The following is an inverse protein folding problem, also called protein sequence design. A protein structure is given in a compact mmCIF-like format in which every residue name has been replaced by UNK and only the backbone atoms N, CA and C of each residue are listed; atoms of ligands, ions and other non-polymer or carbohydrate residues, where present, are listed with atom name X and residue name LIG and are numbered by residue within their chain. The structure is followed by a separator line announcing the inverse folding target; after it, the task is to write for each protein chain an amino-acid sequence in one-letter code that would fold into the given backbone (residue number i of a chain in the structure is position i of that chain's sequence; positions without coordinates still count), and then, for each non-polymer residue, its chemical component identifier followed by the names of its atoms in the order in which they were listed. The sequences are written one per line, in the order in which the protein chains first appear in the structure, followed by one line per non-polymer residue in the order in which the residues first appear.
data_IF_535878658857
#
_entry.id   IF_535878658857
#
_cell.length_a   1.000
_cell.length_b   1.000
_cell.length_c   1.000
_cell.angle_alpha   90.00
_cell.angle_beta   90.00
_cell.angle_gamma   90.00
#
_symmetry.space_group_name_H-M   'P 1'
#
loop_
_entity.id
_entity.type
_entity.pdbx_description
1 polymer ?
#
# COMPACT_ATOMS: atom_id res chain seq x y z
N UNK A 1 27.69 4.57 -13.40
CA UNK A 1 26.02 6.09 -12.48
C UNK A 1 25.53 6.42 -13.34
N UNK A 2 24.57 5.36 -13.19
CA UNK A 2 23.01 5.86 -13.75
C UNK A 2 22.48 6.78 -13.12
N UNK A 3 21.93 8.23 -13.21
CA UNK A 3 21.24 9.24 -12.24
C UNK A 3 19.79 8.73 -12.93
N UNK A 4 19.44 8.28 -11.55
CA UNK A 4 18.32 7.77 -11.55
C UNK A 4 17.12 9.46 -11.05
N UNK A 5 16.69 9.64 -12.47
CA UNK A 5 16.21 11.17 -12.62
C UNK A 5 14.91 10.29 -12.51
N UNK A 6 13.90 10.58 -11.04
CA UNK A 6 12.41 10.48 -11.09
C UNK A 6 12.02 10.30 -9.27
N UNK A 7 13.02 10.35 -7.99
CA UNK A 7 12.26 10.12 -6.83
C UNK A 7 12.46 11.76 -6.37
N UNK A 8 11.31 12.55 -6.44
CA UNK A 8 11.48 13.23 -5.41
C UNK A 8 11.51 13.28 -3.97
N UNK A 9 11.88 14.42 -3.38
CA UNK A 9 12.73 14.27 -2.04
C UNK A 9 11.41 13.74 -0.98
N UNK A 10 11.93 12.83 -0.10
CA UNK A 10 10.49 12.71 0.50
C UNK A 10 10.65 13.79 1.61
N UNK A 11 9.56 14.23 1.43
CA UNK A 11 9.53 15.09 3.08
C UNK A 11 9.40 14.20 4.44
N UNK A 12 10.33 14.50 5.26
CA UNK A 12 10.02 14.16 6.65
C UNK A 12 8.48 14.14 7.09
N UNK A 13 8.38 12.82 7.08
CA UNK A 13 7.32 11.82 7.49
C UNK A 13 7.26 11.05 6.67
N UNK A 14 7.25 10.85 6.05
CA UNK A 14 7.11 10.15 4.49
C UNK A 14 8.43 8.98 4.27
N UNK A 15 7.67 7.42 4.55
CA UNK A 15 8.96 6.77 5.00
C UNK A 15 9.31 6.30 3.40
N UNK A 16 10.55 5.95 3.25
CA UNK A 16 11.49 5.59 2.18
C UNK A 16 10.62 4.28 0.98
N UNK A 17 10.00 3.30 1.88
CA UNK A 17 9.37 2.32 1.82
C UNK A 17 8.10 2.78 1.95
N UNK A 18 6.97 2.05 1.29
CA UNK A 18 5.62 1.80 1.76
C UNK A 18 5.27 0.43 1.88
N UNK A 19 6.35 -0.77 2.28
CA UNK A 19 5.92 -2.15 2.50
C UNK A 19 5.66 -2.17 3.99
N UNK A 20 4.39 -2.90 4.76
CA UNK A 20 4.22 -3.20 5.36
C UNK A 20 4.39 -4.46 5.86
N UNK A 21 5.01 -5.24 7.03
CA UNK A 21 5.03 -6.66 7.21
C UNK A 21 4.73 -6.86 8.62
N UNK A 22 3.44 -7.57 8.07
CA UNK A 22 2.67 -8.25 9.28
C UNK A 22 3.12 -9.11 9.72
N UNK A 23 3.96 -9.84 10.16
CA UNK A 23 4.86 -10.54 10.92
C UNK A 23 5.16 -9.81 11.57
N UNK A 24 5.94 -8.72 11.61
CA UNK A 24 6.59 -8.17 12.74
C UNK A 24 5.79 -7.30 13.51
N UNK A 25 4.92 -6.79 13.06
CA UNK A 25 3.41 -6.06 13.77
C UNK A 25 2.89 -7.06 14.41
N UNK A 26 2.94 -8.80 14.42
CA UNK A 26 2.36 -9.62 15.42
C UNK A 26 3.09 -9.97 15.95
N UNK A 27 4.51 -10.37 15.98
CA UNK A 27 5.76 -10.58 17.06
C UNK A 27 5.73 -9.91 17.88
N UNK A 28 5.28 -7.94 17.56
CA UNK A 28 5.23 -7.00 18.54
C UNK A 28 4.60 -6.85 19.41
N UNK A 29 3.37 -7.60 18.41
CA UNK A 29 2.06 -7.11 19.62
C UNK A 29 1.98 -8.29 20.62
N UNK A 30 2.24 -9.57 19.60
CA UNK A 30 2.44 -10.74 20.71
C UNK A 30 3.14 -10.55 22.21
N UNK A 31 4.18 -9.96 22.19
CA UNK A 31 5.42 -9.85 23.04
C UNK A 31 4.55 -8.58 23.81
N UNK A 32 3.84 -7.98 23.85
CA UNK A 32 3.17 -7.46 24.85
C UNK A 32 2.41 -8.00 25.73
N UNK A 33 1.89 -9.49 25.63
CA UNK A 33 0.85 -10.44 26.55
C UNK A 33 0.46 -9.78 27.06
N UNK A 34 -0.93 -8.97 25.60
CA UNK A 34 -2.26 -8.26 26.13
C UNK A 34 -3.65 -9.48 26.75
N UNK A 35 -3.88 -9.10 27.61
CA UNK A 35 -5.02 -9.84 28.20
C UNK A 35 -6.37 -10.01 26.58
N UNK A 36 -7.14 -11.22 27.10
CA UNK A 36 -8.12 -11.28 26.09
C UNK A 36 -9.46 -9.94 26.12
N UNK A 37 -9.11 -9.13 24.48
CA UNK A 37 -10.02 -7.84 24.83
C UNK A 37 -10.33 -8.00 23.59
N UNK A 38 -11.95 -7.30 23.97
CA UNK A 38 -13.03 -7.64 22.83
C UNK A 38 -12.53 -6.64 21.29
N UNK A 39 -12.66 -6.93 20.42
CA UNK A 39 -12.36 -6.69 18.89
C UNK A 39 -13.25 -5.34 18.96
N UNK A 40 -12.28 -4.18 18.94
CA UNK A 40 -12.42 -2.74 19.04
C UNK A 40 -13.74 -2.54 17.74
N UNK A 41 -14.26 -1.41 18.38
CA UNK A 41 -15.81 -1.40 17.61
C UNK A 41 -17.52 -1.90 18.17
N UNK A 42 -16.93 -3.00 18.68
CA UNK A 42 -17.79 -3.98 19.54
C UNK A 42 -18.86 -3.25 20.78
N UNK A 43 -19.79 -3.66 20.70
CA UNK A 43 -20.23 -3.16 21.83
C UNK A 43 -19.88 -3.65 23.45
N UNK A 44 -19.43 -4.81 23.06
CA UNK A 44 -18.28 -4.84 24.33
C UNK A 44 -17.19 -4.23 24.43
N UNK A 45 -16.57 -4.13 23.41
CA UNK A 45 -15.34 -3.08 23.46
C UNK A 45 -15.98 -1.42 23.93
N UNK A 46 -17.41 -0.86 23.61
CA UNK A 46 -17.60 0.23 23.75
C UNK A 46 -17.64 0.35 25.67
N UNK A 47 -18.18 -0.43 26.10
CA UNK A 47 -18.30 -0.17 27.23
C UNK A 47 -17.29 -0.37 27.66
N UNK A 48 -16.18 -0.46 27.59
CA UNK A 48 -14.44 -0.60 28.17
C UNK A 48 -14.14 0.69 28.70
N UNK A 49 -13.10 1.34 29.74
CA UNK A 49 -12.85 2.79 29.89
C UNK A 49 -11.61 2.65 28.94
N UNK A 50 -11.02 4.23 28.58
CA UNK A 50 -10.35 3.97 27.60
C UNK A 50 -9.04 3.63 27.76
N UNK A 51 -8.37 3.09 28.68
CA UNK A 51 -7.27 2.37 28.64
C UNK A 51 -7.27 0.91 28.08
N UNK A 52 -8.13 0.51 28.36
CA UNK A 52 -8.93 -1.06 28.15
C UNK A 52 -8.93 -0.84 26.35
N UNK A 53 -10.05 0.17 25.81
CA UNK A 53 -10.25 0.59 24.76
C UNK A 53 -8.63 0.44 23.34
N UNK A 54 -7.92 1.46 24.61
CA UNK A 54 -6.27 1.69 23.61
C UNK A 54 -5.74 0.26 23.62
N UNK A 55 -5.53 -0.82 24.81
CA UNK A 55 -4.86 -1.82 24.37
C UNK A 55 -5.63 -2.88 23.31
N UNK A 56 -7.37 -2.69 23.05
CA UNK A 56 -8.25 -3.66 22.30
C UNK A 56 -7.83 -2.56 20.95
N UNK A 57 -7.22 -1.61 20.83
CA UNK A 57 -6.89 -1.47 18.93
C UNK A 57 -5.45 -1.63 19.17
N UNK A 58 -4.83 -1.88 19.89
CA UNK A 58 -3.31 -2.54 19.75
C UNK A 58 -3.45 -3.65 19.29
N UNK A 59 -4.07 -4.95 20.34
CA UNK A 59 -4.26 -6.09 19.94
C UNK A 59 -4.77 -6.79 18.61
N UNK A 60 -5.24 -5.33 17.63
CA UNK A 60 -6.20 -5.65 16.25
C UNK A 60 -5.69 -4.73 15.32
N UNK A 61 -4.46 -4.07 15.93
CA UNK A 61 -3.57 -3.83 14.86
C UNK A 61 -2.87 -4.69 13.71
N UNK A 62 -2.63 -6.26 14.67
CA UNK A 62 -2.05 -7.26 13.18
C UNK A 62 -3.10 -7.50 12.18
N UNK A 63 -4.49 -7.51 12.50
CA UNK A 63 -5.44 -7.84 11.33
C UNK A 63 -5.53 -6.88 10.03
N UNK A 64 -5.31 -5.09 10.58
CA UNK A 64 -4.84 -4.06 9.37
C UNK A 64 -3.91 -4.27 8.65
N UNK A 65 -2.72 -4.58 9.38
CA UNK A 65 -1.37 -5.24 8.61
C UNK A 65 -1.13 -6.18 7.89
N UNK A 66 -2.08 -7.21 8.25
CA UNK A 66 -2.14 -8.12 7.48
C UNK A 66 -2.83 -7.94 5.97
N UNK A 67 -4.05 -7.34 6.33
CA UNK A 67 -5.06 -7.09 5.14
C UNK A 67 -3.92 -5.78 4.13
N UNK A 68 -3.40 -5.07 4.98
CA UNK A 68 -1.98 -3.99 3.71
C UNK A 68 -1.08 -4.91 3.34
N UNK A 69 -0.20 -6.17 4.18
CA UNK A 69 0.69 -7.20 3.63
C UNK A 69 -0.05 -7.68 1.98
N UNK A 70 -1.03 -8.36 2.31
CA UNK A 70 -1.93 -9.13 1.62
C UNK A 70 -2.25 -8.82 -0.08
N UNK A 71 -2.59 -7.00 0.21
CA UNK A 71 -2.81 -6.26 -0.66
C UNK A 71 -1.58 -5.93 -1.46
N UNK A 72 -0.19 -5.90 -1.15
CA UNK A 72 0.39 -5.50 -1.59
C UNK A 72 1.11 -6.53 -2.52
N UNK A 73 1.04 -7.69 -1.70
CA UNK A 73 1.38 -8.82 -2.80
C UNK A 73 0.39 -9.16 -4.39
N UNK A 74 -0.49 -8.77 -4.14
CA UNK A 74 -1.28 -8.91 -4.99
C UNK A 74 -1.19 -7.62 -5.92
N UNK A 75 -0.84 -6.56 -5.87
CA UNK A 75 -0.76 -5.69 -5.92
C UNK A 75 0.46 -5.53 -7.30
N UNK A 76 1.81 -6.25 -6.20
CA UNK A 76 2.70 -6.56 -6.89
C UNK A 76 2.77 -7.51 -7.92
N UNK A 77 1.94 -8.52 -7.58
CA UNK A 77 1.73 -9.80 -9.03
C UNK A 77 0.72 -9.11 -10.03
N UNK A 78 -0.14 -8.24 -9.90
CA UNK A 78 -0.89 -7.82 -10.64
C UNK A 78 0.17 -6.52 -11.54
N UNK A 79 1.07 -6.00 -10.81
CA UNK A 79 2.56 -5.24 -11.55
C UNK A 79 2.98 -6.23 -12.58
N UNK A 80 3.54 -7.33 -11.84
CA UNK A 80 4.38 -8.55 -12.81
C UNK A 80 3.27 -8.87 -14.31
N UNK A 81 2.18 -9.20 -13.95
CA UNK A 81 1.52 -9.43 -14.71
C UNK A 81 1.16 -8.94 -16.16
N UNK A 82 0.89 -7.61 -15.64
CA UNK A 82 0.59 -6.39 -16.28
C UNK A 82 2.04 -6.02 -17.20
N UNK A 83 3.08 -6.05 -16.74
CA UNK A 83 4.30 -5.49 -17.16
C UNK A 83 4.97 -7.06 -18.09
N UNK A 84 4.28 -8.51 -18.00
CA UNK A 84 4.69 -9.43 -18.94
C UNK A 84 3.63 -9.47 -20.08
N UNK A 85 2.70 -8.99 -20.08
CA UNK A 85 1.48 -9.10 -20.99
C UNK A 85 1.52 -8.34 -22.17
N UNK A 86 2.58 -7.28 -22.50
CA UNK A 86 2.79 -6.89 -23.66
C UNK A 86 4.15 -6.13 -24.11
N UNK A 87 4.58 -6.19 -24.87
CA UNK A 87 5.72 -5.57 -25.23
C UNK A 87 5.73 -3.74 -24.80
N UNK A 88 5.35 -3.44 -23.52
CA UNK A 88 5.59 -1.86 -23.37
C UNK A 88 6.50 -0.99 -24.19
N UNK A 89 7.82 -1.64 -24.66
CA UNK A 89 8.58 -0.63 -25.33
C UNK A 89 8.38 -0.40 -26.69
N UNK A 90 7.83 -1.44 -27.23
CA UNK A 90 6.98 -1.19 -28.44
C UNK A 90 5.80 -0.57 -28.66
N UNK A 91 4.72 -0.69 -27.58
CA UNK A 91 3.85 0.22 -27.13
C UNK A 91 3.86 1.37 -27.02
N UNK A 92 4.98 2.18 -26.11
CA UNK A 92 5.24 3.20 -25.85
C UNK A 92 5.80 3.80 -27.34
N UNK A 93 6.71 3.27 -28.45
CA UNK A 93 7.20 3.96 -29.45
C UNK A 93 6.13 3.89 -30.46
N UNK A 94 4.67 3.22 -30.00
CA UNK A 94 4.08 3.32 -31.29
C UNK A 94 2.92 4.92 -30.65
N UNK A 95 2.76 4.81 -29.31
CA UNK A 95 2.38 6.07 -28.99
C UNK A 95 2.99 7.57 -29.01
N UNK A 96 4.56 7.42 -28.96
CA UNK A 96 5.21 8.64 -29.36
C UNK A 96 5.32 9.27 -30.80
N UNK A 97 5.44 8.03 -31.26
CA UNK A 97 5.26 8.39 -32.78
C UNK A 97 3.98 8.93 -33.41
N UNK A 98 2.83 8.78 -32.64
CA UNK A 98 1.46 9.41 -33.00
C UNK A 98 1.11 8.34 -34.23
N UNK A 99 1.66 7.14 -34.26
CA UNK A 99 0.88 6.23 -35.11
C UNK A 99 0.15 5.46 -35.12
N UNK A 100 -0.79 5.84 -33.49
CA UNK A 100 -1.96 5.48 -33.10
C UNK A 100 -3.46 5.61 -34.26
N UNK A 101 -2.87 6.41 -34.75
CA UNK A 101 -3.93 7.19 -35.98
C UNK A 101 -4.91 8.20 -35.36
N UNK A 102 -5.15 8.24 -33.80
CA UNK A 102 -6.16 9.43 -33.21
C UNK A 102 -5.23 10.64 -33.17
N UNK A 103 -5.31 11.25 -34.22
CA UNK A 103 -5.00 12.97 -34.63
C UNK A 103 -5.80 13.80 -33.91
N UNK A 104 -5.95 14.37 -33.18
CA UNK A 104 -6.79 15.78 -32.54
C UNK A 104 -6.32 16.96 -32.83
N UNK A 105 -6.86 17.55 -33.66
CA UNK A 105 -6.51 19.00 -34.11
C UNK A 105 -6.27 19.66 -33.13
N UNK A 106 -5.24 20.98 -33.01
CA UNK A 106 -5.73 21.48 -31.97
C UNK A 106 -6.48 22.88 -32.40
N UNK A 107 -7.36 23.15 -32.41
CA UNK A 107 -8.18 24.63 -32.84
C UNK A 107 -7.53 26.32 -32.44
N UNK A 108 -6.75 26.48 -33.63
CA UNK A 108 -6.29 27.56 -33.15
C UNK A 108 -7.39 28.92 -33.04
N UNK A 109 -7.30 29.53 -31.96
CA UNK A 109 -8.26 30.96 -31.71
C UNK A 109 -7.99 32.08 -32.61
#
# INVERSE_FOLDING_TARGET
MTTNAGRRPFWAGFPASQQVSWWDVHQFVQALDLPPLPFPGTPAWQNLNDQDKTLACIAAAPHYALALDTRQEHLAEASKAIAAGENWAAVARTIHRRNSGIYIPRKAS
#
